data_IF_558754567814
#
_entry.id   IF_558754567814
#
_cell.length_a   1.000
_cell.length_b   1.000
_cell.length_c   1.000
_cell.angle_alpha   90.00
_cell.angle_beta   90.00
_cell.angle_gamma   90.00
#
_symmetry.space_group_name_H-M   'P 1'
#
loop_
_entity.id
_entity.type
_entity.pdbx_description
1 polymer ?
#
# COMPACT_ATOMS: atom_id res chain seq x y z
N UNK A 1 2.55 -19.47 25.29
CA UNK A 1 3.80 -19.86 25.07
C UNK A 1 3.65 -20.50 23.67
N UNK A 2 3.05 -20.44 22.96
CA UNK A 2 2.92 -20.80 21.03
C UNK A 2 3.43 -19.88 20.37
N UNK A 3 3.68 -18.17 20.55
CA UNK A 3 4.41 -16.98 19.87
C UNK A 3 5.86 -17.33 20.15
N UNK A 4 6.49 -17.65 21.60
CA UNK A 4 7.41 -17.39 21.84
C UNK A 4 8.16 -18.82 21.11
N UNK A 5 7.67 -20.00 20.85
CA UNK A 5 8.09 -21.12 19.95
C UNK A 5 8.38 -20.88 18.36
N UNK A 6 7.88 -20.06 17.95
CA UNK A 6 8.17 -19.17 16.60
C UNK A 6 8.75 -18.33 16.66
N UNK A 7 8.49 -17.19 17.33
CA UNK A 7 9.70 -15.97 16.99
C UNK A 7 10.16 -15.73 19.12
N UNK A 8 11.35 -15.44 18.65
CA UNK A 8 12.18 -15.29 20.06
C UNK A 8 12.13 -14.08 20.61
N UNK A 9 11.23 -12.82 19.90
CA UNK A 9 11.38 -11.53 20.12
C UNK A 9 10.39 -10.31 19.29
N UNK A 10 9.51 -9.77 19.86
CA UNK A 10 8.94 -8.54 19.41
C UNK A 10 9.41 -8.37 18.12
N UNK A 11 10.76 -8.04 18.20
CA UNK A 11 11.37 -7.49 16.50
C UNK A 11 10.82 -8.60 15.31
N UNK A 12 11.33 -9.85 16.01
CA UNK A 12 10.94 -11.03 14.67
C UNK A 12 8.94 -11.18 14.41
N UNK A 13 8.34 -10.61 15.17
CA UNK A 13 7.06 -11.12 15.00
C UNK A 13 6.89 -9.62 13.84
N UNK A 14 7.47 -7.89 14.06
CA UNK A 14 7.45 -7.05 13.62
C UNK A 14 7.69 -7.32 11.98
N UNK A 15 8.74 -7.76 12.18
CA UNK A 15 9.24 -8.35 10.62
C UNK A 15 8.69 -9.34 9.72
N UNK A 16 8.35 -10.06 10.54
CA UNK A 16 7.52 -11.17 9.80
C UNK A 16 6.05 -10.50 9.68
N UNK A 17 5.41 -9.78 10.23
CA UNK A 17 3.69 -9.06 9.95
C UNK A 17 4.19 -7.99 8.84
N UNK A 18 5.79 -7.31 8.86
CA UNK A 18 5.97 -6.43 7.28
C UNK A 18 5.89 -7.83 5.85
N UNK A 19 6.74 -8.98 6.48
CA UNK A 19 6.70 -9.31 5.12
C UNK A 19 5.14 -10.26 4.77
N UNK A 20 4.55 -10.47 5.63
CA UNK A 20 3.29 -10.77 5.36
C UNK A 20 2.26 -10.14 4.70
N UNK A 21 1.94 -8.98 5.05
CA UNK A 21 1.47 -7.88 4.55
C UNK A 21 1.75 -7.24 3.10
N UNK A 22 3.10 -7.59 2.57
CA UNK A 22 3.87 -7.14 1.63
C UNK A 22 2.91 -8.49 0.51
N UNK A 23 3.19 -9.50 1.39
CA UNK A 23 2.59 -10.86 0.69
C UNK A 23 1.06 -10.77 -0.07
N UNK A 24 0.17 -9.98 1.11
CA UNK A 24 -0.67 -9.72 0.42
C UNK A 24 -1.51 -8.93 -0.44
N UNK A 25 -0.45 -7.56 -0.06
CA UNK A 25 -0.78 -6.39 -1.29
C UNK A 25 -0.24 -7.32 -2.57
N UNK A 26 0.75 -8.00 -2.62
CA UNK A 26 0.95 -8.59 -3.79
C UNK A 26 0.20 -9.57 -4.44
N UNK A 27 -0.56 -10.46 -3.54
CA UNK A 27 -1.66 -11.08 -4.19
C UNK A 27 -3.02 -10.54 -4.76
N UNK A 28 -3.14 -9.10 -3.89
CA UNK A 28 -4.55 -8.39 -4.33
C UNK A 28 -3.80 -7.68 -5.80
N UNK A 29 -2.78 -7.51 -5.78
CA UNK A 29 -2.26 -6.55 -7.55
C UNK A 29 -2.31 -7.60 -8.13
N UNK A 30 -1.61 -9.33 -7.92
CA UNK A 30 -2.43 -10.36 -9.25
C UNK A 30 -3.55 -10.73 -9.06
N UNK A 31 -4.20 -10.63 -8.30
CA UNK A 31 -5.84 -10.35 -8.86
C UNK A 31 -6.89 -9.60 -9.83
N UNK A 32 -6.35 -8.20 -9.22
CA UNK A 32 -6.21 -6.99 -10.17
C UNK A 32 -5.85 -7.04 -11.54
N UNK A 33 -4.30 -7.46 -11.48
CA UNK A 33 -3.68 -7.42 -12.22
C UNK A 33 -4.57 -8.57 -14.08
N UNK A 34 -5.05 -9.45 -13.56
CA UNK A 34 -5.53 -10.23 -13.93
C UNK A 34 -7.31 -9.72 -15.40
N UNK A 35 -7.61 -8.41 -14.51
CA UNK A 35 -8.51 -7.41 -15.26
C UNK A 35 -7.66 -6.54 -16.11
N UNK A 36 -7.07 -6.37 -15.69
CA UNK A 36 -6.00 -5.05 -16.72
C UNK A 36 -5.79 -5.71 -18.45
N UNK A 37 -6.23 -4.54 -19.23
CA UNK A 37 -6.12 -5.00 -20.16
C UNK A 37 -5.64 -3.79 -21.34
N UNK A 38 -5.06 -2.72 -20.39
CA UNK A 38 -3.70 -1.36 -21.04
C UNK A 38 -2.96 -1.34 -19.57
N UNK A 39 -1.91 -0.50 -20.46
CA UNK A 39 -0.81 -0.08 -19.05
C UNK A 39 -1.52 0.79 -17.88
N UNK A 40 -3.06 1.68 -18.26
CA UNK A 40 -3.56 2.07 -17.12
C UNK A 40 -4.00 0.97 -16.12
N UNK A 41 -4.49 0.27 -16.54
CA UNK A 41 -4.87 -1.15 -15.97
C UNK A 41 -3.72 -1.49 -15.08
N UNK A 42 -2.81 -1.51 -15.41
CA UNK A 42 -1.23 -1.98 -14.48
C UNK A 42 -1.56 -0.68 -13.25
N UNK A 43 -1.24 0.55 -13.82
CA UNK A 43 -1.71 1.41 -12.19
C UNK A 43 -2.63 1.41 -11.86
N UNK A 44 -3.98 1.02 -11.73
CA UNK A 44 -4.89 1.04 -11.03
C UNK A 44 -4.92 -0.41 -10.26
N UNK A 45 -4.47 -1.38 -10.85
CA UNK A 45 -4.39 -2.73 -10.21
C UNK A 45 -3.26 -2.31 -8.81
N UNK A 46 -2.32 -1.95 -9.02
CA UNK A 46 -1.27 -1.44 -8.22
C UNK A 46 -2.23 -1.01 -7.00
N UNK A 47 -2.92 0.59 -7.77
CA UNK A 47 -3.67 1.22 -6.66
C UNK A 47 -4.38 0.65 -5.96
N UNK A 48 -5.36 -0.37 -6.24
CA UNK A 48 -6.20 -0.91 -5.92
C UNK A 48 -5.49 -2.06 -4.46
N UNK A 49 -4.50 -2.99 -4.78
CA UNK A 49 -3.56 -3.09 -4.14
C UNK A 49 -3.05 -2.91 -3.02
N UNK A 50 -2.69 -1.41 -2.75
CA UNK A 50 -2.96 -0.54 -1.80
C UNK A 50 -4.29 -0.16 -1.14
N UNK A 51 -5.07 0.27 -1.92
CA UNK A 51 -6.00 1.44 -1.18
C UNK A 51 -7.39 0.53 -1.02
N UNK A 52 -7.77 -0.75 -1.71
CA UNK A 52 -9.16 -1.12 -1.31
C UNK A 52 -9.15 -1.83 -0.05
N UNK A 53 -9.70 -0.98 0.72
CA UNK A 53 -10.47 -1.12 2.02
C UNK A 53 -11.79 -1.98 2.03
N UNK A 54 -12.25 -2.34 2.38
CA UNK A 54 -13.72 -2.48 2.45
C UNK A 54 -14.44 -3.56 1.71
N UNK A 55 -13.83 -3.65 0.07
CA UNK A 55 -14.29 -4.60 -0.62
C UNK A 55 -13.62 -5.79 -1.08
N UNK A 56 -13.71 -6.52 0.00
CA UNK A 56 -11.96 -7.66 0.53
C UNK A 56 -10.63 -7.00 0.49
N UNK A 57 -11.22 -5.92 1.27
CA UNK A 57 -10.15 -5.17 1.84
C UNK A 57 -9.87 -5.71 3.20
N UNK A 58 -8.91 -5.48 3.85
CA UNK A 58 -7.79 -6.32 4.94
C UNK A 58 -7.83 -4.59 5.94
N UNK A 59 -9.26 -4.31 6.82
CA UNK A 59 -8.61 -3.08 7.52
C UNK A 59 -8.18 -3.37 8.82
N UNK A 60 -7.86 -4.60 9.39
CA UNK A 60 -6.66 -4.58 10.45
C UNK A 60 -5.25 -4.86 10.01
N UNK A 61 -4.92 -5.48 8.84
CA UNK A 61 -4.02 -5.14 7.89
C UNK A 61 -3.34 -3.54 7.77
N UNK A 62 -4.49 -2.65 7.33
CA UNK A 62 -4.54 -1.59 7.54
C UNK A 62 -4.04 -0.50 9.01
N UNK A 63 -4.45 -1.34 9.52
CA UNK A 63 -4.61 -1.25 10.88
C UNK A 63 -2.97 -1.35 11.19
N UNK A 64 -2.46 -2.46 10.80
CA UNK A 64 -1.55 -3.44 11.74
C UNK A 64 -0.30 -2.87 10.76
N UNK A 65 -0.57 -2.06 9.69
CA UNK A 65 0.55 -1.31 8.84
C UNK A 65 0.79 -0.24 9.25
N UNK A 66 -0.41 0.26 9.78
CA UNK A 66 -0.29 1.60 10.50
C UNK A 66 0.63 1.92 12.08
N UNK A 67 0.29 0.76 12.96
CA UNK A 67 1.15 0.91 13.82
C UNK A 67 2.42 0.18 13.60
N UNK A 68 2.68 -0.76 13.04
CA UNK A 68 4.25 -1.07 12.27
C UNK A 68 4.99 0.29 12.10
N UNK A 69 4.25 1.34 11.10
CA UNK A 69 4.98 2.29 11.16
C UNK A 69 5.29 3.63 11.99
N UNK A 70 4.70 3.32 13.66
CA UNK A 70 5.14 3.76 15.00
C UNK A 70 5.76 3.25 15.50
N UNK A 71 6.21 1.84 14.75
CA UNK A 71 7.40 1.37 16.14
C UNK A 71 8.40 1.28 15.10
N UNK A 72 8.58 1.42 13.92
CA UNK A 72 10.12 1.62 12.77
C UNK A 72 10.48 3.14 13.18
N UNK A 73 9.62 4.58 13.73
CA UNK A 73 10.72 5.38 14.07
C UNK A 73 11.17 5.24 15.63
N UNK A 74 11.24 3.89 16.39
CA UNK A 74 12.06 3.74 17.50
C UNK A 74 13.07 2.08 17.44
N UNK A 75 12.83 1.33 16.69
CA UNK A 75 13.18 0.11 16.02
C UNK A 75 13.91 0.17 15.01
N UNK A 76 15.47 0.50 14.44
CA UNK A 76 15.84 0.91 13.48
C UNK A 76 15.64 -0.09 12.42
N UNK A 77 15.64 -1.50 12.95
CA UNK A 77 15.56 -2.21 11.71
C UNK A 77 14.42 -2.74 11.08
N UNK A 78 12.80 -2.38 12.00
CA UNK A 78 11.42 -2.49 12.02
C UNK A 78 11.37 -1.22 10.73
N UNK A 79 12.37 -0.07 11.13
CA UNK A 79 12.59 0.81 10.15
C UNK A 79 12.66 1.01 8.53
N UNK A 80 14.34 -0.05 8.80
CA UNK A 80 14.77 -0.58 7.14
C UNK A 80 13.37 -0.90 6.64
N UNK A 81 12.93 -2.34 7.53
CA UNK A 81 12.07 -3.18 6.49
C UNK A 81 11.01 -2.36 6.27
N UNK A 82 10.26 -1.35 6.69
CA UNK A 82 9.33 -0.73 6.26
C UNK A 82 9.65 0.41 5.27
N UNK A 83 10.89 1.28 5.33
CA UNK A 83 11.36 1.82 4.24
C UNK A 83 11.31 1.33 3.14
N UNK A 84 12.28 0.00 3.22
CA UNK A 84 11.88 -0.87 2.11
C UNK A 84 10.63 -1.10 1.08
N UNK A 85 9.54 -1.52 1.93
CA UNK A 85 8.36 -1.86 1.42
C UNK A 85 7.94 -0.66 0.81
N UNK A 86 7.60 0.41 1.28
CA UNK A 86 7.39 2.00 0.60
C UNK A 86 8.20 1.94 -0.56
N UNK A 87 9.58 1.48 -0.68
CA UNK A 87 10.73 1.93 -1.50
C UNK A 87 10.10 0.88 -2.85
N UNK A 88 9.46 -0.05 -2.62
CA UNK A 88 9.44 -1.15 -3.54
C UNK A 88 8.23 -0.97 -4.40
N UNK A 89 6.65 -0.67 -3.47
CA UNK A 89 5.60 -0.12 -4.05
C UNK A 89 5.77 0.87 -4.99
N UNK A 90 6.36 2.15 -4.15
CA UNK A 90 6.92 3.21 -5.39
C UNK A 90 8.01 3.03 -6.62
N UNK A 91 8.66 2.36 -6.09
CA UNK A 91 9.68 1.66 -7.66
C UNK A 91 8.49 0.86 -9.01
N UNK A 92 7.33 0.06 -7.85
CA UNK A 92 6.53 -0.33 -9.09
C UNK A 92 5.45 0.27 -9.74
N UNK A 93 5.24 1.45 -9.13
CA UNK A 93 4.07 2.22 -9.39
C UNK A 93 4.87 3.72 -10.70
N UNK A 94 6.05 3.68 -9.81
CA UNK A 94 6.97 4.47 -11.36
C UNK A 94 7.15 3.38 -12.79
N UNK A 95 7.41 2.54 -12.67
CA UNK A 95 7.62 1.57 -13.43
C UNK A 95 5.93 1.39 -14.35
N UNK A 96 4.85 1.16 -13.42
CA UNK A 96 3.71 0.99 -13.85
C UNK A 96 3.30 2.60 -15.12
N UNK A 97 3.29 3.52 -14.22
CA UNK A 97 3.69 5.29 -14.74
C UNK A 97 4.29 5.21 -15.49
N UNK A 98 5.40 4.82 -15.82
CA UNK A 98 5.88 5.16 -17.20
C UNK A 98 5.74 4.11 -18.45
N UNK A 99 5.33 2.96 -18.41
CA UNK A 99 4.73 2.07 -19.23
C UNK A 99 3.44 3.10 -19.92
N UNK A 100 2.37 3.46 -19.00
CA UNK A 100 1.73 4.21 -19.20
C UNK A 100 1.87 5.25 -20.04
N UNK A 101 3.02 5.97 -20.06
CA UNK A 101 2.95 6.90 -20.49
C UNK A 101 2.49 8.63 -20.31
N UNK A 102 2.48 8.37 -18.34
CA UNK A 102 2.37 9.55 -17.35
C UNK A 102 3.38 10.57 -17.58
N UNK A 103 3.13 12.12 -17.50
CA UNK A 103 4.29 12.70 -17.73
C UNK A 103 5.04 13.22 -16.45
N UNK A 104 4.45 12.60 -15.36
CA UNK A 104 5.08 12.74 -14.56
C UNK A 104 5.18 11.62 -13.21
N UNK A 105 6.13 10.59 -13.49
CA UNK A 105 5.15 9.18 -12.93
C UNK A 105 6.09 9.25 -11.32
N UNK A 106 7.21 9.92 -11.36
CA UNK A 106 7.99 9.67 -10.25
C UNK A 106 7.13 10.48 -9.12
N UNK A 107 6.70 11.98 -9.46
CA UNK A 107 5.64 12.49 -8.44
C UNK A 107 4.26 11.93 -8.19
N UNK A 108 3.93 11.03 -9.32
CA UNK A 108 2.19 10.78 -9.30
C UNK A 108 2.32 9.33 -8.19
N UNK A 109 3.87 8.58 -8.56
CA UNK A 109 4.09 7.51 -7.78
C UNK A 109 4.50 7.66 -5.84
N UNK A 110 4.78 8.89 -5.91
CA UNK A 110 4.95 9.57 -4.51
C UNK A 110 3.83 9.77 -3.94
N UNK A 111 2.57 10.55 -4.54
CA UNK A 111 1.46 11.29 -4.44
C UNK A 111 0.50 9.48 -3.80
N UNK A 112 0.65 8.81 -4.84
CA UNK A 112 -0.54 7.47 -4.72
C UNK A 112 0.29 6.50 -3.27
N UNK A 113 1.82 6.66 -2.65
CA UNK A 113 1.86 6.12 -2.05
C UNK A 113 1.68 7.24 -0.36
N UNK A 114 2.25 8.43 -0.53
CA UNK A 114 1.75 9.74 0.47
C UNK A 114 -0.07 8.88 0.59
N UNK A 115 -0.59 9.06 0.00
CA UNK A 115 -2.31 8.85 -0.14
C UNK A 115 -2.48 7.68 0.51
N UNK A 116 -2.11 6.56 0.07
CA UNK A 116 -2.21 5.37 0.95
C UNK A 116 -2.03 5.06 2.45
N UNK A 117 -0.49 5.70 3.42
CA UNK A 117 -0.29 5.92 4.19
C UNK A 117 -1.18 7.07 4.80
N UNK A 118 -1.31 7.97 3.80
CA UNK A 118 -2.42 9.26 5.00
C UNK A 118 -3.92 7.97 5.11
N UNK A 119 -4.27 7.64 4.07
CA UNK A 119 -5.90 6.98 4.22
C UNK A 119 -5.58 6.08 5.25
N UNK A 120 -4.72 4.73 5.09
CA UNK A 120 -4.84 3.56 6.43
C UNK A 120 -4.41 4.65 8.01
N UNK A 121 -3.96 5.43 7.76
CA UNK A 121 -3.52 6.02 9.29
C UNK A 121 -5.10 6.90 9.91
N UNK A 122 -5.58 7.48 9.16
CA UNK A 122 -6.54 8.57 9.32
C UNK A 122 -7.78 7.30 9.20
N UNK A 123 -7.82 6.80 8.44
CA UNK A 123 -9.40 5.49 8.23
C UNK A 123 -9.30 5.10 9.47
N UNK A 124 -8.14 4.77 10.20
CA UNK A 124 -8.18 3.80 11.42
C UNK A 124 -8.04 4.72 12.26
N UNK A 125 -7.42 5.88 12.55
CA UNK A 125 -7.47 6.79 13.52
C UNK A 125 -8.58 7.65 13.71
N UNK A 126 -9.50 7.80 12.82
CA UNK A 126 -10.70 8.52 12.58
C UNK A 126 -11.81 8.03 11.54
N UNK A 127 -12.37 6.65 11.51
CA UNK A 127 -12.90 5.86 10.61
C UNK A 127 -14.15 6.74 10.07
N UNK A 128 -14.79 7.71 10.87
CA UNK A 128 -15.86 8.46 10.68
C UNK A 128 -15.22 9.73 9.00
N UNK A 129 -14.11 10.24 9.11
CA UNK A 129 -13.14 10.97 8.12
C UNK A 129 -13.38 9.94 6.99
N UNK A 130 -12.55 8.93 7.06
CA UNK A 130 -12.46 8.16 5.45
C UNK A 130 -13.01 6.82 5.60
N UNK A 131 -14.53 6.71 5.46
CA UNK A 131 -15.19 5.88 5.24
C UNK A 131 -14.74 4.62 4.61
N UNK A 132 -14.60 3.46 4.65
CA UNK A 132 -14.03 2.12 3.88
C UNK A 132 -14.26 2.19 2.58
N UNK A 133 -13.25 2.00 1.73
CA UNK A 133 -13.33 2.06 0.17
C UNK A 133 -13.36 3.22 -0.40
N UNK A 134 -13.40 4.21 0.32
CA UNK A 134 -13.32 5.59 -0.45
C UNK A 134 -11.82 6.45 -0.66
N UNK A 135 -11.31 5.77 -0.27
CA UNK A 135 -10.01 6.41 -0.67
C UNK A 135 -9.61 5.95 -2.02
N UNK A 136 -9.94 4.43 -2.26
CA UNK A 136 -9.62 4.14 -3.54
C UNK A 136 -9.79 4.71 -5.20
N UNK A 137 -11.35 5.18 -4.92
CA UNK A 137 -11.68 5.78 -6.27
C UNK A 137 -11.08 7.31 -6.45
N UNK A 138 -10.87 7.36 -5.15
CA UNK A 138 -10.63 9.39 -4.76
C UNK A 138 -8.91 9.07 -5.77
N UNK A 139 -7.81 8.75 -4.90
CA UNK A 139 -6.72 8.48 -5.11
C UNK A 139 -6.36 7.93 -6.94
N UNK A 140 -7.01 7.13 -7.23
CA UNK A 140 -7.30 6.63 -8.78
C UNK A 140 -7.43 7.55 -9.64
N UNK A 141 -8.76 8.49 -9.32
CA UNK A 141 -9.44 9.66 -9.96
C UNK A 141 -8.17 10.79 -10.27
N UNK A 142 -7.46 11.26 -9.21
CA UNK A 142 -6.27 11.48 -8.94
C UNK A 142 -5.42 11.75 -9.90
N UNK A 143 -4.64 10.74 -9.75
CA UNK A 143 -3.71 9.81 -10.46
C UNK A 143 -3.85 9.98 -11.64
N UNK A 144 -5.50 9.71 -12.46
CA UNK A 144 -5.40 9.27 -13.97
C UNK A 144 -5.76 10.37 -14.55
N UNK A 145 -5.98 11.85 -13.83
CA UNK A 145 -6.01 12.85 -14.19
C UNK A 145 -5.14 13.41 -14.36
N UNK A 146 -4.38 13.20 -13.57
CA UNK A 146 -2.71 13.99 -13.86
C UNK A 146 -1.61 13.37 -14.49
N UNK A 147 -2.13 12.02 -14.32
CA UNK A 147 -1.43 11.29 -15.51
C UNK A 147 -1.69 11.37 -17.15
N UNK A 148 -3.17 11.92 -17.48
CA UNK A 148 -3.44 12.13 -18.58
C UNK A 148 -3.98 10.77 -19.32
N UNK A 149 -4.61 9.81 -18.34
CA UNK A 149 -5.19 8.87 -18.67
C UNK A 149 -6.51 9.00 -19.43
N UNK A 150 -6.81 8.32 -20.75
CA UNK A 150 -8.15 8.59 -21.26
C UNK A 150 -9.54 8.44 -20.46
#
# INVERSE_FOLDING_TARGET
>A
GLVHYHFQSKLQVLLALIEAMEARIAQRVEHALSGATDAWGRVDALLHGLLALGDGGDEAAAACWAQIGAEAQRIPEVGAAYRDGLARWRAHLIEALTAAGAPDPIGLALLAVIAAEGAWRVGHGAPSLIPPGEALPMVRGLVRRLGGAP
#
